data_IF_523574080654
#
_entry.id   IF_523574080654
#
_cell.length_a   1.000
_cell.length_b   1.000
_cell.length_c   1.000
_cell.angle_alpha   90.00
_cell.angle_beta   90.00
_cell.angle_gamma   90.00
#
_symmetry.space_group_name_H-M   'P 1'
#
loop_
_entity.id
_entity.type
_entity.pdbx_description
1 polymer ?
#
# COMPACT_ATOMS: atom_id res chain seq x y z
N UNK A 1 43.18 -22.19 14.71
CA UNK A 1 43.75 -22.64 15.17
C UNK A 1 43.82 -24.63 14.60
N UNK A 2 44.45 -24.62 13.58
CA UNK A 2 44.53 -26.14 12.93
C UNK A 2 45.12 -26.74 13.58
N UNK A 3 44.86 -28.17 13.90
CA UNK A 3 45.25 -29.04 13.92
C UNK A 3 46.13 -29.96 13.08
N UNK A 4 46.94 -30.70 13.34
CA UNK A 4 47.97 -31.44 12.24
C UNK A 4 47.68 -32.47 11.99
N UNK A 5 46.52 -33.00 12.08
CA UNK A 5 46.14 -34.45 11.99
C UNK A 5 45.06 -34.83 10.94
N UNK A 6 44.67 -34.23 10.10
CA UNK A 6 43.69 -33.86 8.74
C UNK A 6 42.77 -35.83 8.71
N UNK A 7 41.78 -35.77 10.07
CA UNK A 7 40.74 -36.98 10.59
C UNK A 7 39.34 -35.89 10.37
N UNK A 8 38.71 -35.77 9.44
CA UNK A 8 37.36 -35.72 9.50
C UNK A 8 36.11 -36.56 9.92
N UNK A 9 36.21 -36.61 11.34
CA UNK A 9 35.13 -36.75 12.14
C UNK A 9 33.69 -36.13 12.03
N UNK A 10 33.05 -37.09 11.21
CA UNK A 10 31.31 -35.86 11.12
C UNK A 10 31.04 -36.83 12.87
N UNK A 11 30.22 -35.72 13.32
CA UNK A 11 29.94 -35.93 14.68
C UNK A 11 28.54 -35.99 13.84
N UNK A 12 27.33 -36.55 14.39
CA UNK A 12 26.33 -36.65 13.88
C UNK A 12 25.20 -35.70 14.45
N UNK A 13 24.45 -34.90 13.62
CA UNK A 13 24.11 -33.75 14.25
C UNK A 13 22.23 -34.22 15.00
N UNK A 14 22.20 -35.05 16.28
CA UNK A 14 20.83 -35.37 16.91
C UNK A 14 19.53 -33.98 17.52
N UNK A 15 18.95 -33.72 16.14
CA UNK A 15 17.79 -32.32 16.52
C UNK A 15 17.11 -33.44 17.76
N UNK A 16 17.53 -32.54 18.75
CA UNK A 16 16.80 -32.58 19.80
C UNK A 16 15.30 -31.81 20.13
N UNK A 17 13.70 -32.42 19.80
CA UNK A 17 12.81 -31.94 19.54
C UNK A 17 12.67 -32.09 21.04
N UNK A 18 12.55 -30.41 21.53
CA UNK A 18 11.60 -29.99 23.12
C UNK A 18 10.51 -30.00 22.50
N UNK A 19 9.97 -31.07 23.27
CA UNK A 19 8.41 -30.88 23.62
C UNK A 19 8.09 -30.18 24.77
N UNK A 20 7.37 -28.82 23.76
CA UNK A 20 6.80 -28.33 24.70
C UNK A 20 5.46 -28.57 25.79
N UNK A 21 5.22 -28.40 26.60
CA UNK A 21 4.76 -29.12 27.42
C UNK A 21 2.93 -28.01 27.22
N UNK A 22 2.05 -28.75 26.93
CA UNK A 22 0.79 -28.19 27.14
C UNK A 22 0.59 -26.77 27.79
N UNK A 23 0.16 -25.91 27.05
CA UNK A 23 -0.12 -24.60 27.52
C UNK A 23 -1.42 -25.00 28.26
N UNK A 24 -1.73 -25.11 29.66
CA UNK A 24 -2.83 -24.61 30.80
C UNK A 24 -3.32 -23.50 30.75
N UNK A 25 -4.34 -22.86 29.98
CA UNK A 25 -5.03 -22.04 30.11
C UNK A 25 -5.36 -22.33 31.47
N UNK A 26 -5.67 -20.61 31.60
CA UNK A 26 -6.21 -20.56 33.91
C UNK A 26 -7.72 -20.69 33.49
N UNK A 27 -8.66 -21.08 34.27
CA UNK A 27 -9.59 -21.70 34.40
C UNK A 27 -10.81 -20.40 34.33
N UNK A 28 -10.90 -19.02 34.13
CA UNK A 28 -11.42 -17.70 33.84
C UNK A 28 -11.11 -17.73 32.56
N UNK A 29 -10.37 -18.15 31.43
CA UNK A 29 -10.59 -18.10 30.04
C UNK A 29 -11.52 -18.65 29.54
N UNK A 30 -12.08 -19.77 29.66
CA UNK A 30 -13.99 -20.25 29.64
C UNK A 30 -14.59 -19.69 29.58
N UNK A 31 -15.11 -18.91 30.18
CA UNK A 31 -16.24 -18.07 30.31
C UNK A 31 -16.10 -16.71 29.08
N UNK A 32 -14.75 -16.66 28.68
CA UNK A 32 -14.50 -15.48 27.69
C UNK A 32 -14.49 -15.61 26.58
N UNK A 33 -14.21 -17.04 26.36
CA UNK A 33 -14.57 -17.39 24.37
C UNK A 33 -15.92 -17.95 24.91
N UNK A 34 -16.86 -18.44 25.87
CA UNK A 34 -18.12 -18.41 25.48
C UNK A 34 -18.83 -17.22 25.18
N UNK A 35 -18.66 -16.04 25.79
CA UNK A 35 -18.99 -14.85 25.62
C UNK A 35 -19.07 -14.26 24.02
N UNK A 36 -17.44 -14.14 23.43
CA UNK A 36 -17.34 -14.02 22.31
C UNK A 36 -17.92 -15.21 21.27
N UNK A 37 -18.55 -16.01 21.57
CA UNK A 37 -19.13 -17.21 20.66
C UNK A 37 -20.73 -16.74 20.63
N UNK A 38 -20.70 -16.30 22.04
CA UNK A 38 -22.05 -15.68 21.62
C UNK A 38 -22.67 -14.25 20.67
N UNK A 39 -21.89 -13.39 21.02
CA UNK A 39 -21.58 -12.47 20.60
C UNK A 39 -21.18 -12.36 18.36
N UNK A 40 -20.14 -13.25 18.50
CA UNK A 40 -20.26 -13.56 16.84
C UNK A 40 -21.58 -14.05 16.15
N UNK A 41 -22.24 -14.81 17.15
CA UNK A 41 -23.42 -15.51 16.21
C UNK A 41 -25.02 -14.76 16.54
N UNK A 42 -24.61 -13.65 17.28
CA UNK A 42 -25.83 -12.32 17.32
C UNK A 42 -25.47 -11.49 15.89
N UNK A 43 -24.08 -11.11 15.97
CA UNK A 43 -23.91 -10.29 14.87
C UNK A 43 -24.28 -10.98 13.22
N UNK A 44 -23.99 -12.35 13.13
CA UNK A 44 -24.36 -13.08 11.96
C UNK A 44 -26.35 -12.90 11.92
N UNK A 45 -26.18 -13.02 12.66
CA UNK A 45 -27.91 -12.78 12.87
C UNK A 45 -28.88 -11.56 12.56
N UNK A 46 -27.56 -10.50 13.02
CA UNK A 46 -28.44 -9.28 12.49
C UNK A 46 -27.73 -8.88 10.92
N UNK A 47 -26.78 -9.59 10.60
CA UNK A 47 -26.89 -9.63 8.96
C UNK A 47 -27.27 -10.66 8.11
N UNK A 48 -28.14 -11.71 8.27
CA UNK A 48 -28.86 -12.39 7.57
C UNK A 48 -30.24 -11.82 7.62
N UNK A 49 -30.93 -10.32 7.98
CA UNK A 49 -32.13 -10.29 7.63
C UNK A 49 -31.58 -9.25 6.87
N UNK A 50 -32.21 -10.01 5.01
CA UNK A 50 -32.57 -8.60 4.04
C UNK A 50 -33.24 -7.96 4.38
N UNK A 51 -32.57 -6.72 4.25
CA UNK A 51 -33.22 -5.26 4.04
C UNK A 51 -34.58 -5.22 3.14
N UNK A 52 -36.24 -5.52 3.82
CA UNK A 52 -37.53 -5.47 2.94
C UNK A 52 -37.56 -4.07 2.57
N UNK A 53 -36.99 -3.71 1.49
CA UNK A 53 -37.54 -2.30 1.03
C UNK A 53 -36.45 -1.91 -0.54
N UNK A 54 -37.60 -2.50 -1.99
CA UNK A 54 -36.66 -1.98 -2.99
C UNK A 54 -38.09 -1.72 -3.64
N UNK A 55 -39.02 -0.71 -3.74
CA UNK A 55 -39.80 -0.61 -4.29
C UNK A 55 -39.78 1.28 -4.95
N UNK A 56 -39.15 1.42 -6.33
CA UNK A 56 -39.72 2.19 -7.41
C UNK A 56 -38.86 3.81 -7.15
N UNK A 57 -38.08 4.59 -7.22
CA UNK A 57 -38.78 5.75 -8.78
C UNK A 57 -37.69 5.91 -9.99
N UNK A 58 -38.24 6.04 -11.00
CA UNK A 58 -37.92 6.53 -12.01
C UNK A 58 -37.97 7.89 -12.19
N UNK A 59 -36.77 7.83 -12.61
CA UNK A 59 -36.20 9.28 -13.00
C UNK A 59 -36.08 9.72 -14.70
N UNK A 60 -37.48 10.42 -15.00
CA UNK A 60 -37.94 11.08 -16.17
C UNK A 60 -38.37 12.55 -16.22
N UNK A 61 -37.54 13.69 -16.10
CA UNK A 61 -38.09 14.75 -16.43
C UNK A 61 -37.43 15.99 -16.23
N UNK A 62 -36.52 16.78 -17.16
CA UNK A 62 -36.41 17.90 -17.25
C UNK A 62 -37.59 18.61 -17.61
N UNK A 63 -37.16 20.25 -17.01
CA UNK A 63 -37.84 20.99 -17.75
C UNK A 63 -38.53 22.39 -16.53
N UNK A 64 -37.79 23.42 -16.77
CA UNK A 64 -38.24 24.70 -16.52
C UNK A 64 -39.27 25.13 -15.68
N UNK A 65 -39.12 26.34 -14.84
CA UNK A 65 -39.85 27.77 -14.05
C UNK A 65 -40.93 28.02 -13.47
N UNK A 66 -40.89 28.75 -12.55
CA UNK A 66 -41.83 30.09 -12.29
C UNK A 66 -42.63 30.24 -10.71
N UNK A 67 -42.80 30.62 -9.95
CA UNK A 67 -43.38 31.15 -9.36
C UNK A 67 -44.03 30.98 -7.95
N UNK A 68 -43.84 31.46 -6.69
CA UNK A 68 -44.27 31.28 -5.77
C UNK A 68 -45.90 31.15 -5.64
N UNK A 69 -46.39 30.32 -4.77
CA UNK A 69 -47.75 30.41 -4.31
C UNK A 69 -47.88 29.90 -2.77
N UNK A 70 -47.60 29.81 -1.71
CA UNK A 70 -48.24 28.96 -0.25
C UNK A 70 -49.50 28.35 -0.54
N UNK A 71 -49.49 26.83 -0.39
CA UNK A 71 -50.60 26.70 0.27
C UNK A 71 -50.37 25.29 1.06
N UNK A 72 -50.71 25.52 2.25
CA UNK A 72 -50.60 24.43 3.46
C UNK A 72 -51.98 23.83 3.42
N UNK A 73 -51.73 22.40 3.70
CA UNK A 73 -52.43 21.17 4.04
C UNK A 73 -51.49 20.18 4.61
N UNK A 74 -51.96 19.37 5.54
CA UNK A 74 -51.07 18.97 7.02
C UNK A 74 -51.59 17.24 7.16
N UNK A 75 -50.92 16.90 7.75
CA UNK A 75 -50.69 15.67 8.46
C UNK A 75 -50.06 14.46 7.94
N UNK A 76 -48.77 14.01 8.15
CA UNK A 76 -48.24 13.19 8.91
C UNK A 76 -47.02 13.35 10.07
N UNK A 77 -47.60 13.57 11.35
CA UNK A 77 -46.68 13.48 12.53
C UNK A 77 -47.23 12.34 13.44
N UNK A 78 -46.46 11.16 13.52
CA UNK A 78 -46.87 9.77 14.21
C UNK A 78 -46.07 8.92 14.32
N UNK A 79 -44.61 9.25 14.18
CA UNK A 79 -43.63 8.61 14.20
C UNK A 79 -42.07 8.43 14.78
N UNK A 80 -42.15 9.64 14.61
CA UNK A 80 -40.57 10.70 15.34
C UNK A 80 -40.66 10.28 16.73
N UNK A 81 -41.48 10.33 17.60
CA UNK A 81 -41.81 10.57 19.10
C UNK A 81 -41.62 9.08 20.24
N UNK A 82 -41.56 7.87 19.54
CA UNK A 82 -40.90 6.59 19.90
C UNK A 82 -39.58 6.55 19.44
N UNK A 83 -38.78 6.53 19.01
CA UNK A 83 -37.08 6.86 18.79
C UNK A 83 -36.38 7.48 19.66
N UNK A 84 -37.11 9.16 20.21
CA UNK A 84 -36.55 9.38 20.88
C UNK A 84 -36.39 9.55 22.05
N UNK A 85 -38.01 8.84 22.59
CA UNK A 85 -37.97 8.96 23.93
C UNK A 85 -37.25 7.32 24.20
N UNK A 86 -36.83 6.37 23.78
CA UNK A 86 -35.82 5.50 23.68
C UNK A 86 -34.65 6.15 23.97
N UNK A 87 -33.92 7.31 22.98
CA UNK A 87 -32.33 7.88 23.00
C UNK A 87 -32.48 8.39 24.65
N UNK A 88 -33.79 9.08 24.78
CA UNK A 88 -33.29 9.80 26.27
C UNK A 88 -33.47 8.85 27.03
N UNK A 89 -33.92 7.88 27.04
CA UNK A 89 -34.34 6.96 28.27
C UNK A 89 -32.83 6.29 28.45
N UNK A 90 -32.22 6.04 27.04
CA UNK A 90 -30.96 5.52 27.59
C UNK A 90 -29.60 6.36 27.70
N UNK A 91 -29.71 7.33 27.44
CA UNK A 91 -28.70 8.47 28.25
C UNK A 91 -28.71 9.02 29.82
N UNK A 92 -29.97 9.21 30.18
CA UNK A 92 -30.40 9.15 31.18
C UNK A 92 -29.95 7.26 32.05
N UNK A 93 -29.64 6.50 31.85
CA UNK A 93 -29.48 5.40 32.32
C UNK A 93 -27.96 5.47 32.20
N UNK A 94 -27.31 5.96 31.74
CA UNK A 94 -25.78 6.42 31.52
C UNK A 94 -25.21 7.35 32.63
N UNK A 95 -26.08 8.23 32.87
CA UNK A 95 -25.32 9.71 33.89
C UNK A 95 -26.09 8.86 35.48
N UNK A 96 -26.10 8.04 35.74
CA UNK A 96 -27.04 7.29 36.83
C UNK A 96 -26.40 5.90 37.32
N UNK A 97 -25.38 5.85 36.84
CA UNK A 97 -24.36 4.87 36.97
C UNK A 97 -23.25 5.31 38.03
N UNK A 98 -22.79 5.04 39.14
CA UNK A 98 -21.96 5.58 39.99
C UNK A 98 -20.55 4.73 40.09
N UNK A 99 -20.48 4.07 39.16
CA UNK A 99 -19.50 2.79 39.41
C UNK A 99 -17.95 3.50 38.69
N UNK A 100 -17.53 4.64 37.65
CA UNK A 100 -16.92 5.06 37.28
C UNK A 100 -15.80 6.39 37.48
N UNK A 101 -15.22 5.97 39.04
CA UNK A 101 -14.31 6.73 39.42
C UNK A 101 -12.86 7.22 38.05
N UNK A 102 -12.58 8.38 37.96
CA UNK A 102 -11.69 8.75 37.01
C UNK A 102 -10.64 8.33 38.32
N UNK A 103 -9.73 7.27 37.84
CA UNK A 103 -8.42 6.64 38.18
C UNK A 103 -6.94 7.33 37.54
N UNK A 104 -6.50 8.38 38.35
CA UNK A 104 -5.06 8.86 38.04
C UNK A 104 -4.27 7.95 37.97
N UNK A 105 -3.48 7.35 37.17
CA UNK A 105 -2.13 6.01 36.71
C UNK A 105 -1.60 6.73 37.19
N UNK A 106 -0.21 6.40 38.55
CA UNK A 106 0.21 6.64 38.57
C UNK A 106 1.81 5.20 37.91
N UNK A 107 2.42 6.02 37.29
CA UNK A 107 3.53 5.07 36.51
C UNK A 107 4.44 4.05 37.20
N UNK A 108 4.52 3.15 37.52
CA UNK A 108 5.84 2.10 37.95
C UNK A 108 6.27 1.57 36.32
N UNK A 109 7.66 2.11 36.05
CA UNK A 109 8.55 1.23 35.05
C UNK A 109 8.83 -0.03 34.78
N UNK A 110 8.40 -0.56 34.05
CA UNK A 110 8.92 -2.02 33.59
C UNK A 110 9.73 -1.35 32.26
N UNK A 111 10.99 -1.55 32.11
CA UNK A 111 11.27 -1.01 30.83
C UNK A 111 10.95 -2.47 29.96
N UNK A 112 10.32 -2.61 28.85
CA UNK A 112 10.47 -2.97 27.69
C UNK A 112 11.33 -2.24 26.80
N UNK A 113 12.10 -2.95 26.26
CA UNK A 113 12.81 -1.99 25.27
C UNK A 113 12.28 -1.76 24.04
N UNK A 114 11.94 -0.58 24.25
CA UNK A 114 11.05 0.21 22.79
C UNK A 114 12.69 0.44 21.90
N UNK A 115 12.51 -0.62 21.17
CA UNK A 115 13.28 -0.05 19.56
C UNK A 115 12.86 0.49 19.15
N UNK A 116 13.28 2.08 19.36
CA UNK A 116 12.92 3.38 18.90
C UNK A 116 13.33 3.12 17.36
N UNK A 117 12.79 3.05 16.08
CA UNK A 117 13.11 2.76 14.56
C UNK A 117 13.63 4.05 14.50
N UNK A 118 15.15 4.16 14.24
CA UNK A 118 15.91 5.20 13.78
C UNK A 118 15.64 5.48 12.50
N UNK A 119 15.04 6.32 12.32
CA UNK A 119 14.49 6.77 11.43
C UNK A 119 15.49 7.96 10.78
N UNK A 120 16.66 7.54 10.20
CA UNK A 120 17.39 8.35 9.41
C UNK A 120 17.21 9.84 8.79
N UNK A 121 17.50 10.76 9.33
CA UNK A 121 16.58 12.14 8.38
C UNK A 121 17.62 13.06 7.30
N UNK A 122 17.29 13.62 6.70
CA UNK A 122 17.86 14.33 5.69
C UNK A 122 17.14 14.92 4.61
N UNK A 123 17.63 16.39 4.23
CA UNK A 123 16.62 17.20 3.13
C UNK A 123 17.67 16.81 1.71
N UNK A 124 18.10 15.40 1.27
CA UNK A 124 19.21 15.26 0.35
C UNK A 124 19.33 16.15 -0.80
N UNK A 125 21.05 16.08 -1.15
CA UNK A 125 20.81 16.32 -2.82
C UNK A 125 21.03 15.50 -3.45
N UNK A 126 20.93 15.26 -4.67
CA UNK A 126 20.95 14.67 -5.78
C UNK A 126 23.11 14.11 -5.84
N UNK A 127 23.23 13.41 -5.51
CA UNK A 127 24.98 13.25 -5.56
C UNK A 127 25.50 13.41 -6.75
N UNK A 128 26.73 13.53 -7.16
CA UNK A 128 27.22 13.31 -8.12
C UNK A 128 27.58 11.98 -8.81
N UNK A 129 27.05 11.67 -10.11
CA UNK A 129 27.00 10.00 -10.97
C UNK A 129 28.39 9.77 -10.91
N UNK A 130 28.69 8.93 -10.51
CA UNK A 130 30.39 7.88 -11.44
C UNK A 130 29.94 7.31 -12.59
N UNK A 131 29.04 6.75 -12.77
CA UNK A 131 28.44 5.97 -14.28
C UNK A 131 27.77 6.93 -14.61
N UNK A 132 27.36 6.50 -15.99
CA UNK A 132 26.34 6.57 -17.01
C UNK A 132 25.58 5.94 -18.03
N UNK A 133 24.84 4.74 -17.81
CA UNK A 133 24.49 3.89 -18.80
C UNK A 133 23.02 4.25 -19.43
N UNK A 134 23.32 3.53 -20.66
CA UNK A 134 21.92 3.08 -21.14
C UNK A 134 21.68 1.98 -21.18
N UNK A 135 20.22 0.97 -21.18
CA UNK A 135 19.76 0.50 -21.23
C UNK A 135 17.99 -0.26 -21.50
N UNK A 136 17.88 -0.30 -22.87
CA UNK A 136 17.40 -0.46 -23.18
C UNK A 136 16.35 1.38 -23.27
N UNK A 137 15.33 1.73 -22.72
CA UNK A 137 14.56 2.53 -23.31
C UNK A 137 15.10 3.75 -21.50
N UNK A 138 16.27 2.82 -21.00
CA UNK A 138 16.28 3.41 -19.10
C UNK A 138 17.79 4.59 -19.42
N UNK A 139 17.91 5.33 -19.16
CA UNK A 139 19.19 6.26 -18.35
C UNK A 139 19.68 5.93 -17.21
N UNK A 140 20.36 5.10 -16.55
CA UNK A 140 20.88 4.80 -15.28
C UNK A 140 22.28 5.69 -14.91
N UNK A 141 21.90 6.24 -14.11
CA UNK A 141 22.74 7.19 -13.35
C UNK A 141 23.76 6.56 -11.74
N UNK A 142 24.68 6.09 -11.72
CA UNK A 142 25.19 4.55 -10.46
C UNK A 142 25.97 6.08 -9.82
N UNK A 143 25.66 5.55 -8.30
CA UNK A 143 26.73 6.52 -7.53
C UNK A 143 28.05 5.45 -7.59
N UNK A 144 29.00 5.97 -6.79
CA UNK A 144 30.12 5.09 -6.04
C UNK A 144 29.86 4.33 -5.71
N UNK A 145 28.86 3.98 -5.00
CA UNK A 145 28.04 2.81 -4.18
C UNK A 145 27.40 1.84 -5.72
N UNK A 146 26.97 1.90 -6.40
CA UNK A 146 26.54 0.85 -7.44
C UNK A 146 28.01 0.19 -7.29
N UNK A 147 28.85 0.20 -7.72
CA UNK A 147 29.56 -1.33 -7.58
C UNK A 147 30.06 -2.59 -6.34
N UNK A 148 29.57 -1.34 -5.35
CA UNK A 148 29.28 -1.99 -3.80
C UNK A 148 27.70 -2.81 -3.56
N UNK A 149 27.62 -2.55 -4.25
CA UNK A 149 25.68 -3.46 -4.37
C UNK A 149 25.72 -4.09 -5.72
N UNK A 150 26.15 -5.52 -6.12
CA UNK A 150 25.88 -5.95 -6.91
C UNK A 150 24.64 -6.57 -7.20
N UNK A 151 23.67 -7.11 -6.19
CA UNK A 151 22.44 -7.23 -6.67
C UNK A 151 21.96 -5.67 -6.94
N UNK A 152 21.82 -4.53 -6.57
CA UNK A 152 21.18 -3.85 -7.37
C UNK A 152 21.89 -3.34 -8.90
N UNK A 153 23.40 -3.22 -8.87
CA UNK A 153 23.64 -3.34 -10.10
C UNK A 153 23.30 -4.46 -11.25
N UNK A 154 23.44 -5.63 -10.38
CA UNK A 154 23.18 -6.71 -11.34
C UNK A 154 21.14 -6.71 -11.87
N UNK A 155 20.15 -6.49 -11.17
CA UNK A 155 19.11 -6.07 -11.36
C UNK A 155 18.50 -4.77 -12.43
N UNK A 156 19.56 -3.88 -11.96
CA UNK A 156 19.37 -2.46 -13.08
C UNK A 156 19.66 -3.09 -14.35
N UNK A 157 20.41 -3.67 -15.04
CA UNK A 157 21.28 -4.36 -16.14
C UNK A 157 20.31 -5.40 -16.60
N UNK A 158 19.30 -5.84 -15.81
CA UNK A 158 17.93 -6.32 -16.30
C UNK A 158 16.77 -5.67 -16.59
N UNK A 159 17.10 -4.55 -16.65
CA UNK A 159 15.23 -3.57 -16.46
C UNK A 159 14.94 -3.71 -17.70
N UNK A 160 13.55 -4.24 -17.67
CA UNK A 160 12.82 -4.19 -19.05
C UNK A 160 12.25 -2.67 -19.17
N UNK A 161 12.37 -2.42 -20.42
CA UNK A 161 11.27 -1.47 -20.87
C UNK A 161 9.84 -1.24 -20.36
N UNK A 162 9.20 -0.26 -19.35
CA UNK A 162 8.40 -0.35 -19.34
C UNK A 162 6.99 -0.67 -20.38
N UNK A 163 5.50 -1.34 -20.10
CA UNK A 163 5.03 -1.87 -21.00
C UNK A 163 3.56 -1.38 -20.35
N UNK A 164 2.97 -0.99 -20.32
CA UNK A 164 1.69 -0.15 -20.00
C UNK A 164 0.35 -1.46 -20.55
N UNK A 165 0.63 -1.44 -22.04
CA UNK A 165 -0.33 -2.35 -22.26
C UNK A 165 -0.49 -3.79 -21.80
N UNK A 166 0.67 -4.02 -21.24
CA UNK A 166 0.99 -5.98 -20.87
C UNK A 166 0.24 -5.90 -19.10
N UNK A 167 -0.10 -4.61 -18.41
CA UNK A 167 -0.02 -4.67 -17.25
C UNK A 167 -1.22 -3.64 -16.94
N UNK A 168 -2.29 -4.33 -16.94
CA UNK A 168 -3.86 -3.99 -16.83
C UNK A 168 -4.36 -3.81 -15.67
N UNK A 169 -3.01 -4.75 -15.07
CA UNK A 169 -3.49 -5.05 -12.97
C UNK A 169 -2.21 -5.02 -12.80
N UNK A 170 -2.78 -4.51 -11.23
CA UNK A 170 -1.71 -4.12 -10.08
C UNK A 170 -0.47 -5.74 -10.18
N UNK A 171 0.81 -5.24 -9.64
CA UNK A 171 1.62 -6.25 -9.80
C UNK A 171 1.95 -7.14 -9.00
N UNK A 172 1.42 -6.80 -7.77
CA UNK A 172 0.56 -7.87 -7.04
C UNK A 172 -0.06 -8.89 -6.95
N UNK A 173 -1.13 -8.99 -8.59
CA UNK A 173 -2.05 -9.56 -8.98
C UNK A 173 -1.38 -10.50 -9.97
N UNK A 174 -2.08 -12.09 -10.52
CA UNK A 174 -1.39 -12.62 -11.34
C UNK A 174 -1.70 -11.88 -12.81
N UNK A 175 -0.65 -11.43 -13.45
CA UNK A 175 -0.66 -10.99 -14.32
C UNK A 175 -1.37 -12.09 -15.81
N UNK A 176 -1.90 -11.87 -16.38
CA UNK A 176 -2.07 -13.66 -17.26
C UNK A 176 -1.11 -13.25 -19.04
N UNK A 177 -1.44 -11.58 -18.85
CA UNK A 177 -0.36 -11.25 -19.95
C UNK A 177 1.04 -10.90 -19.81
N UNK A 178 1.71 -11.42 -18.83
CA UNK A 178 3.16 -11.89 -18.61
C UNK A 178 3.30 -13.20 -17.95
N UNK A 179 2.69 -14.40 -18.14
CA UNK A 179 3.31 -15.35 -17.97
C UNK A 179 4.28 -15.73 -17.28
N UNK A 180 5.13 -15.19 -17.95
CA UNK A 180 6.74 -15.46 -17.32
C UNK A 180 6.92 -14.56 -15.71
N UNK A 181 6.08 -13.81 -15.51
CA UNK A 181 6.24 -13.10 -13.76
C UNK A 181 6.16 -14.11 -12.86
N UNK A 182 7.24 -14.46 -12.28
CA UNK A 182 7.16 -15.27 -11.43
C UNK A 182 6.77 -15.03 -10.62
N UNK A 183 6.07 -16.60 -9.48
CA UNK A 183 5.18 -16.50 -8.48
C UNK A 183 5.74 -17.36 -7.23
N UNK A 184 6.08 -17.49 -6.10
CA UNK A 184 6.44 -17.96 -5.40
C UNK A 184 5.40 -18.48 -4.32
N UNK A 185 5.01 -19.61 -4.40
CA UNK A 185 4.11 -20.26 -3.24
C UNK A 185 4.50 -19.67 -1.76
N UNK A 186 4.03 -19.43 -1.10
CA UNK A 186 4.12 -18.52 0.49
C UNK A 186 4.12 -20.20 1.41
N UNK A 187 5.13 -20.21 2.27
CA UNK A 187 5.09 -21.50 2.93
C UNK A 187 3.06 -21.22 3.62
N UNK A 188 2.36 -22.53 3.04
CA UNK A 188 1.28 -22.73 3.50
C UNK A 188 1.26 -22.21 4.76
N UNK A 189 0.05 -21.76 4.86
CA UNK A 189 -0.64 -21.13 6.48
C UNK A 189 -1.61 -21.98 6.49
N UNK A 190 -1.58 -23.28 7.15
CA UNK A 190 -2.74 -23.65 7.52
C UNK A 190 -3.21 -23.24 8.71
N UNK A 191 -4.80 -22.59 8.27
CA UNK A 191 -6.00 -22.04 9.09
C UNK A 191 -5.76 -22.92 10.40
N UNK A 192 -6.33 -22.14 11.13
CA UNK A 192 -6.40 -22.99 12.48
C UNK A 192 -7.32 -24.18 12.37
N UNK A 193 -8.41 -23.95 11.66
CA UNK A 193 -9.47 -24.60 11.29
C UNK A 193 -9.15 -26.37 10.54
N UNK A 194 -7.71 -25.95 9.84
CA UNK A 194 -6.96 -27.18 9.18
C UNK A 194 -7.99 -27.43 8.01
N UNK A 195 -8.33 -26.69 7.04
CA UNK A 195 -9.01 -26.28 5.66
C UNK A 195 -7.64 -26.22 4.71
N UNK A 196 -7.89 -26.62 3.82
CA UNK A 196 -6.84 -27.26 2.63
C UNK A 196 -6.10 -25.26 2.36
N UNK A 197 -4.59 -25.84 2.55
CA UNK A 197 -3.47 -24.89 1.58
C UNK A 197 -4.41 -23.71 1.58
N UNK A 198 -4.49 -22.39 1.36
CA UNK A 198 -4.79 -21.76 0.49
C UNK A 198 -3.61 -21.27 -0.24
N UNK A 199 -3.44 -21.35 -1.18
CA UNK A 199 -2.12 -20.96 -2.36
C UNK A 199 -1.86 -19.50 -2.15
N UNK A 200 -1.48 -19.09 -1.42
CA UNK A 200 -0.58 -17.78 -1.40
C UNK A 200 0.11 -17.96 -2.18
N UNK A 201 0.34 -17.03 -2.96
CA UNK A 201 1.44 -16.83 -3.97
C UNK A 201 1.87 -15.78 -4.16
N UNK A 202 3.02 -14.96 -3.99
CA UNK A 202 3.63 -13.88 -4.12
C UNK A 202 4.53 -13.56 -5.49
N UNK A 203 4.31 -12.56 -5.89
CA UNK A 203 4.85 -12.11 -7.47
C UNK A 203 6.80 -11.91 -6.67
N UNK A 204 7.71 -12.25 -7.82
CA UNK A 204 8.54 -12.03 -7.30
C UNK A 204 8.35 -9.95 -7.24
N UNK A 205 9.50 -9.14 -6.85
CA UNK A 205 9.46 -7.51 -7.21
C UNK A 205 8.26 -7.13 -5.95
N UNK A 206 7.68 -6.95 -6.75
CA UNK A 206 6.29 -6.32 -5.45
C UNK A 206 5.56 -6.88 -5.04
N UNK A 207 5.21 -6.37 -3.74
CA UNK A 207 4.05 -7.03 -2.32
C UNK A 207 2.73 -5.78 -3.18
N UNK A 208 1.66 -6.41 -2.68
CA UNK A 208 0.38 -5.17 -2.66
C UNK A 208 0.85 -3.73 -1.91
N UNK A 209 0.75 -2.76 -2.52
CA UNK A 209 0.87 -1.42 -1.43
C UNK A 209 -0.59 -0.79 -1.21
N UNK A 210 -0.47 0.20 -0.18
CA UNK A 210 -1.62 0.56 0.70
C UNK A 210 -1.67 1.81 -0.32
N UNK A 211 -2.88 2.85 -0.56
CA UNK A 211 -2.77 3.97 -0.66
C UNK A 211 -2.34 5.28 0.60
N UNK A 212 -1.17 6.39 0.44
CA UNK A 212 -1.19 6.53 1.62
C UNK A 212 -1.30 8.25 0.96
N UNK A 213 -1.27 8.99 2.43
CA UNK A 213 -0.61 10.71 2.12
C UNK A 213 0.42 10.43 2.67
N UNK A 214 1.64 11.21 2.15
CA UNK A 214 1.67 12.74 2.42
C UNK A 214 1.14 13.50 1.35
N UNK A 215 0.47 14.11 1.13
CA UNK A 215 0.10 15.22 -0.31
C UNK A 215 0.88 16.23 0.30
N UNK A 216 1.34 17.16 -0.22
CA UNK A 216 2.55 18.68 0.08
C UNK A 216 1.24 19.31 -0.61
N UNK A 217 0.53 19.44 -0.17
CA UNK A 217 -0.93 20.89 -1.04
C UNK A 217 -0.42 21.56 -0.86
N UNK A 218 0.35 22.37 0.30
CA UNK A 218 0.16 23.56 0.69
C UNK A 218 1.97 23.89 1.28
N UNK A 219 2.72 22.94 1.72
CA UNK A 219 3.62 22.81 2.46
C UNK A 219 4.55 21.60 2.12
N UNK A 220 5.78 21.75 1.73
CA UNK A 220 7.18 20.59 1.76
C UNK A 220 6.86 19.51 3.15
N UNK A 221 6.68 18.01 3.00
CA UNK A 221 6.04 17.33 3.20
C UNK A 221 7.23 16.36 3.40
N UNK A 222 7.42 14.89 4.45
CA UNK A 222 8.23 14.33 4.81
C UNK A 222 8.08 13.10 3.97
N UNK A 223 8.68 12.13 2.93
CA UNK A 223 8.27 11.05 2.72
C UNK A 223 9.34 9.84 3.26
N UNK A 224 8.28 8.93 4.27
CA UNK A 224 9.04 8.08 4.88
C UNK A 224 8.96 6.77 3.61
N UNK A 225 10.48 6.20 4.01
CA UNK A 225 10.25 4.89 3.11
C UNK A 225 10.71 3.97 4.10
N UNK A 226 10.20 2.64 4.51
CA UNK A 226 10.36 1.51 5.24
C UNK A 226 11.39 0.77 4.87
N UNK A 227 11.74 -0.14 5.71
CA UNK A 227 13.16 -1.07 5.08
C UNK A 227 12.12 -1.98 4.24
N UNK A 228 13.09 -2.35 3.22
CA UNK A 228 12.75 -2.82 2.05
C UNK A 228 11.36 -2.94 1.41
N UNK A 229 11.29 -1.58 1.58
CA UNK A 229 9.78 -0.50 1.62
C UNK A 229 10.04 0.25 -0.46
N UNK A 230 8.96 0.23 -0.99
CA UNK A 230 9.01 1.51 -1.96
C UNK A 230 7.99 2.55 -2.18
N UNK A 231 8.37 3.40 -2.25
CA UNK A 231 7.25 3.89 -2.61
C UNK A 231 6.83 4.92 -3.43
N UNK A 232 5.87 4.58 -4.53
CA UNK A 232 5.41 4.97 -5.67
C UNK A 232 4.63 6.40 -5.52
N UNK A 233 5.26 7.39 -6.53
CA UNK A 233 4.47 8.77 -6.48
C UNK A 233 3.87 8.91 -7.75
N UNK A 234 3.23 9.12 -8.39
CA UNK A 234 1.99 9.79 -9.39
C UNK A 234 1.78 11.16 -9.33
N UNK A 235 2.44 12.29 -9.80
CA UNK A 235 2.08 13.55 -9.48
C UNK A 235 3.23 14.29 -9.93
N UNK A 236 2.95 16.08 -9.78
CA UNK A 236 3.72 16.73 -9.77
C UNK A 236 4.83 16.65 -8.02
N UNK A 237 6.07 16.58 -8.43
CA UNK A 237 7.28 16.34 -7.17
C UNK A 237 8.75 17.46 -7.38
N UNK A 238 8.88 17.92 -6.03
CA UNK A 238 10.28 18.24 -6.01
C UNK A 238 10.66 17.03 -5.23
N UNK A 239 12.02 16.89 -5.89
CA UNK A 239 12.81 15.48 -5.01
C UNK A 239 14.12 15.44 -5.12
N UNK A 240 14.68 15.86 -3.54
CA UNK A 240 16.31 16.07 -4.11
C UNK A 240 16.79 17.52 -5.34
N UNK A 241 15.80 18.17 -5.90
CA UNK A 241 16.21 18.86 -6.39
C UNK A 241 15.67 18.62 -7.78
N UNK A 242 15.56 17.55 -8.25
CA UNK A 242 15.04 17.50 -9.33
C UNK A 242 13.34 17.29 -9.34
N UNK A 243 12.72 18.05 -10.22
CA UNK A 243 11.64 18.75 -10.39
C UNK A 243 10.79 17.93 -11.67
N UNK A 244 9.61 17.51 -11.56
CA UNK A 244 8.82 16.88 -12.36
C UNK A 244 7.33 17.51 -12.28
N UNK A 245 6.58 18.53 -13.35
CA UNK A 245 5.52 19.23 -13.24
C UNK A 245 4.92 18.47 -14.67
N UNK A 246 3.71 17.77 -14.26
CA UNK A 246 2.49 17.66 -15.55
C UNK A 246 2.03 19.29 -15.94
N UNK A 247 1.68 18.58 -17.04
CA UNK A 247 1.00 19.80 -18.31
C UNK A 247 -0.30 19.15 -18.91
N UNK A 248 -0.87 18.06 -18.47
CA UNK A 248 -1.66 17.27 -18.79
C UNK A 248 -1.38 16.44 -19.72
N UNK A 249 -0.69 16.93 -20.69
CA UNK A 249 -0.07 16.25 -22.22
C UNK A 249 0.93 15.22 -21.41
N UNK A 250 1.50 15.31 -20.27
CA UNK A 250 2.73 14.25 -19.61
C UNK A 250 2.82 14.82 -18.41
N UNK A 251 2.98 13.58 -17.83
CA UNK A 251 2.37 13.09 -16.25
C UNK A 251 3.99 12.57 -15.63
N UNK A 252 3.57 12.90 -14.20
CA UNK A 252 5.12 12.79 -13.23
C UNK A 252 4.80 11.25 -12.67
N UNK A 253 6.23 10.59 -12.76
CA UNK A 253 6.05 9.31 -12.06
C UNK A 253 7.90 9.25 -10.97
N UNK A 254 7.33 8.89 -10.01
CA UNK A 254 8.56 8.79 -9.11
C UNK A 254 8.35 7.47 -8.00
N UNK A 255 9.76 6.51 -8.65
CA UNK A 255 9.59 5.76 -7.51
C UNK A 255 10.68 5.52 -6.74
N UNK A 256 11.07 5.45 -5.26
CA UNK A 256 11.83 5.12 -4.40
C UNK A 256 11.76 3.62 -3.70
N UNK A 257 13.02 3.22 -3.85
CA UNK A 257 13.37 1.56 -3.30
C UNK A 257 14.13 1.87 -2.91
N UNK A 258 13.81 1.46 -1.31
CA UNK A 258 14.82 1.61 -0.16
C UNK A 258 15.21 -0.03 0.12
N UNK A 259 16.41 -0.15 -0.38
CA UNK A 259 17.10 -1.83 -0.37
C UNK A 259 17.64 -2.11 1.32
N UNK A 260 17.80 -1.26 1.97
CA UNK A 260 18.51 -1.02 3.38
C UNK A 260 17.27 -1.71 4.17
N UNK A 261 17.53 -2.19 5.60
CA UNK A 261 16.73 -2.68 6.89
C UNK A 261 16.43 -2.22 7.27
N UNK A 262 16.64 -0.68 7.36
CA UNK A 262 16.43 1.03 8.42
C UNK A 262 15.48 1.41 7.58
N UNK A 263 14.51 2.23 7.94
CA UNK A 263 13.54 3.16 7.66
C UNK A 263 13.98 4.62 7.25
N UNK A 264 14.02 5.29 6.06
CA UNK A 264 14.36 6.79 5.75
C UNK A 264 13.42 7.58 5.52
N UNK A 265 13.42 8.59 6.09
CA UNK A 265 12.55 9.59 5.80
C UNK A 265 13.25 11.21 5.36
N UNK A 266 12.78 11.14 3.77
CA UNK A 266 13.40 12.34 2.93
C UNK A 266 12.52 13.11 2.91
N UNK A 267 13.23 14.33 4.34
CA UNK A 267 12.55 15.81 4.70
C UNK A 267 12.47 16.92 3.76
N UNK A 268 11.15 17.78 3.96
CA UNK A 268 10.66 18.63 3.04
C UNK A 268 10.73 18.67 1.53
N UNK A 269 10.08 17.57 1.19
CA UNK A 269 10.22 17.26 -0.28
C UNK A 269 8.65 17.22 -0.71
N UNK A 270 8.87 18.00 -1.96
CA UNK A 270 6.85 18.48 -2.65
C UNK A 270 6.11 17.25 -3.24
N UNK A 271 5.12 17.41 -3.27
CA UNK A 271 4.30 16.28 -3.90
C UNK A 271 3.40 16.73 -3.69
N UNK A 272 2.39 16.87 -5.50
CA UNK A 272 1.59 17.63 -5.54
C UNK A 272 0.33 16.78 -6.59
N UNK A 273 -1.04 17.31 -6.74
CA UNK A 273 -1.41 16.39 -8.16
C UNK A 273 -1.70 15.47 -8.46
N UNK A 274 -1.65 14.61 -7.64
CA UNK A 274 -1.12 13.03 -7.49
C UNK A 274 -1.68 11.90 -6.71
N UNK A 275 -0.84 10.98 -6.68
CA UNK A 275 -1.40 9.98 -5.61
C UNK A 275 -0.03 9.37 -5.10
N UNK A 276 0.18 8.67 -4.16
CA UNK A 276 1.06 7.92 -3.36
C UNK A 276 0.79 6.42 -2.74
N UNK A 277 1.16 5.47 -3.41
CA UNK A 277 1.38 3.90 -2.61
C UNK A 277 2.70 4.06 -1.97
N UNK A 278 2.34 3.16 -1.04
CA UNK A 278 3.28 2.53 0.06
C UNK A 278 2.92 1.03 -0.04
N UNK A 279 4.58 0.28 -0.46
CA UNK A 279 4.33 -1.26 -0.38
C UNK A 279 5.85 -1.80 -0.03
N UNK A 280 5.68 -3.34 0.56
CA UNK A 280 7.02 -3.87 0.72
C UNK A 280 7.52 -4.37 -0.55
N UNK A 281 8.42 -4.43 -1.22
CA UNK A 281 8.82 -6.10 -2.17
C UNK A 281 9.13 -7.11 -1.51
N UNK A 282 9.04 -7.78 -2.43
CA UNK A 282 9.38 -9.39 -1.75
C UNK A 282 10.56 -9.69 -3.27
N UNK A 283 11.43 -10.84 -2.69
CA UNK A 283 12.67 -11.32 -3.15
C UNK A 283 13.78 -10.21 -3.92
N UNK A 284 14.16 -9.51 -3.36
CA UNK A 284 15.17 -8.08 -3.55
C UNK A 284 16.00 -8.38 -4.59
N UNK A 285 16.64 -9.31 -5.07
CA UNK A 285 17.29 -9.76 -6.31
C UNK A 285 16.48 -9.61 -7.36
N UNK A 286 14.97 -9.92 -7.75
CA UNK A 286 13.81 -9.85 -8.90
C UNK A 286 13.33 -8.25 -8.50
N UNK A 287 13.96 -7.36 -8.34
CA UNK A 287 13.60 -6.48 -8.27
C UNK A 287 13.23 -5.58 -9.39
N UNK A 288 13.50 -5.97 -10.34
CA UNK A 288 13.13 -5.77 -11.82
C UNK A 288 12.34 -5.57 -12.59
N UNK A 289 11.48 -7.48 -11.99
CA UNK A 289 9.91 -7.64 -12.21
C UNK A 289 9.07 -6.47 -11.50
N UNK A 290 9.39 -6.22 -10.21
CA UNK A 290 8.56 -5.36 -9.63
C UNK A 290 8.58 -3.90 -9.94
N UNK A 291 9.94 -3.57 -9.89
CA UNK A 291 9.89 -2.36 -11.30
C UNK A 291 9.04 -2.04 -12.20
N UNK A 292 9.33 -3.10 -13.32
CA UNK A 292 8.55 -2.88 -14.60
C UNK A 292 6.89 -2.90 -14.41
N UNK A 293 6.28 -3.88 -13.60
CA UNK A 293 5.17 -4.15 -13.50
C UNK A 293 4.67 -2.56 -12.95
N UNK A 294 5.29 -2.62 -12.07
CA UNK A 294 4.54 -0.83 -10.95
C UNK A 294 4.49 -0.01 -12.07
N UNK A 295 5.84 0.53 -12.42
CA UNK A 295 5.89 1.55 -13.21
C UNK A 295 5.31 1.51 -14.76
N UNK A 296 4.84 0.12 -15.30
CA UNK A 296 4.07 -0.21 -16.34
C UNK A 296 2.29 0.01 -16.13
N UNK A 297 2.19 -0.66 -15.12
CA UNK A 297 0.27 -0.37 -14.51
C UNK A 297 0.47 1.00 -14.47
N UNK A 298 1.37 1.73 -13.61
CA UNK A 298 1.06 3.19 -13.26
C UNK A 298 1.02 3.95 -14.02
N UNK A 299 1.78 3.81 -15.37
CA UNK A 299 1.89 4.38 -16.75
C UNK A 299 0.49 4.29 -17.54
N UNK A 300 -0.30 2.78 -17.79
CA UNK A 300 -0.90 2.37 -18.08
C UNK A 300 -2.19 3.13 -17.31
N UNK A 301 -2.08 3.60 -16.34
CA UNK A 301 -3.19 4.45 -15.84
C UNK A 301 -3.15 5.71 -16.34
N UNK A 302 -1.85 6.63 -16.38
CA UNK A 302 -1.82 7.78 -16.44
C UNK A 302 -2.12 8.08 -17.87
N UNK A 303 -1.79 6.76 -18.57
CA UNK A 303 -1.81 7.01 -19.94
C UNK A 303 -3.63 6.87 -20.82
N UNK A 304 -4.31 6.56 -19.56
CA UNK A 304 -5.52 6.50 -19.69
C UNK A 304 -5.68 5.03 -20.56
N UNK A 305 -5.31 3.60 -19.95
CA UNK A 305 -5.61 2.53 -20.69
C UNK A 305 -6.68 1.69 -19.64
N UNK A 306 -6.91 0.95 -20.37
CA UNK A 306 -8.26 0.06 -19.26
C UNK A 306 -6.83 -0.84 -18.07
N UNK A 307 -7.36 -0.62 -17.31
CA UNK A 307 -6.59 -1.18 -15.61
C UNK A 307 -7.78 -1.64 -14.68
N UNK A 308 -7.27 -2.58 -14.15
CA UNK A 308 -8.28 -2.73 -12.89
C UNK A 308 -7.55 -2.76 -11.59
N UNK A 309 -7.83 -2.71 -10.75
CA UNK A 309 -7.41 -2.65 -9.45
C UNK A 309 -7.45 -4.39 -8.92
N UNK A 310 -7.34 -5.12 -9.04
CA UNK A 310 -8.52 -6.33 -9.02
C UNK A 310 -9.39 -7.18 -10.53
N UNK A 311 -9.17 -8.41 -10.83
CA UNK A 311 -10.17 -9.36 -11.83
C UNK A 311 -11.46 -8.47 -11.28
N UNK A 312 -12.25 -8.20 -12.08
CA UNK A 312 -13.53 -7.10 -12.28
C UNK A 312 -13.60 -5.69 -11.82
N UNK A 313 -12.90 -5.03 -11.23
CA UNK A 313 -12.78 -4.03 -10.24
C UNK A 313 -11.52 -3.07 -11.20
N UNK A 314 -12.79 -2.42 -12.00
CA UNK A 314 -12.30 -1.38 -12.59
C UNK A 314 -11.49 -0.32 -12.52
N UNK A 315 -9.98 0.09 -12.69
CA UNK A 315 -9.82 1.39 -12.22
C UNK A 315 -9.99 2.18 -13.61
N UNK A 316 -9.49 2.10 -14.81
CA UNK A 316 -9.28 2.88 -15.76
C UNK A 316 -10.74 1.91 -17.00
N UNK A 317 -11.92 2.67 -17.61
CA UNK A 317 -12.25 2.17 -18.91
C UNK A 317 -11.59 2.38 -20.33
N UNK A 318 -10.61 3.41 -19.90
CA UNK A 318 -9.84 4.31 -20.86
C UNK A 318 -10.73 4.88 -22.16
N UNK A 319 -12.18 4.87 -20.99
CA UNK A 319 -12.85 5.52 -22.56
C UNK A 319 -14.47 6.34 -21.25
N UNK A 320 -14.69 7.41 -20.97
CA UNK A 320 -13.64 8.46 -20.33
C UNK A 320 -13.79 7.88 -19.09
N UNK A 321 -12.47 8.78 -18.12
CA UNK A 321 -12.01 8.48 -16.77
C UNK A 321 -10.80 8.37 -16.34
N UNK A 322 -9.93 9.07 -15.81
CA UNK A 322 -8.62 8.51 -15.76
C UNK A 322 -8.26 8.86 -14.10
N UNK A 323 -7.78 7.48 -13.87
CA UNK A 323 -7.21 7.60 -12.56
C UNK A 323 -6.19 7.83 -11.78
N UNK A 324 -5.33 8.06 -13.37
CA UNK A 324 -3.78 8.44 -12.96
C UNK A 324 -3.42 9.78 -12.58
N UNK A 325 -3.34 9.90 -11.63
CA UNK A 325 -2.20 11.43 -11.12
C UNK A 325 -2.34 12.96 -11.63
N UNK A 326 -1.35 13.20 -11.93
CA UNK A 326 -1.40 14.13 -12.62
C UNK A 326 -1.52 14.91 -14.06
N UNK A 327 -2.22 13.71 -14.51
CA UNK A 327 -2.90 13.43 -15.81
C UNK A 327 -4.57 13.93 -15.67
N UNK A 328 -5.06 13.73 -14.91
CA UNK A 328 -6.73 13.88 -14.74
C UNK A 328 -7.44 14.51 -15.81
N UNK A 329 -6.88 14.40 -17.42
CA UNK A 329 -7.55 14.40 -18.13
C UNK A 329 -8.84 13.50 -18.73
N UNK A 330 -9.69 13.71 -19.54
CA UNK A 330 -10.56 12.26 -19.72
C UNK A 330 -9.53 11.22 -20.53
N UNK A 331 -8.92 11.75 -21.35
CA UNK A 331 -8.22 10.90 -22.41
C UNK A 331 -6.18 10.28 -21.88
N UNK A 332 -6.45 10.94 -20.44
CA UNK A 332 -5.14 10.75 -20.33
C UNK A 332 -3.92 11.76 -20.32
N UNK A 333 -2.89 11.72 -20.04
CA UNK A 333 -1.31 12.24 -20.56
C UNK A 333 -0.98 11.32 -21.98
N UNK A 334 -0.28 12.06 -22.79
CA UNK A 334 0.18 11.34 -24.37
C UNK A 334 1.72 10.68 -23.48
N UNK A 335 2.14 11.20 -22.50
CA UNK A 335 3.38 10.75 -22.03
C UNK A 335 3.56 10.74 -20.33
N UNK A 336 4.49 9.84 -19.80
CA UNK A 336 5.00 9.95 -18.73
C UNK A 336 6.27 9.61 -18.25
N UNK A 337 6.76 10.78 -17.21
CA UNK A 337 8.34 11.02 -17.29
C UNK A 337 8.17 10.08 -15.85
N UNK A 338 8.98 9.17 -16.11
CA UNK A 338 9.79 8.15 -15.29
C UNK A 338 11.07 8.17 -14.45
N UNK A 339 11.00 8.79 -13.14
CA UNK A 339 12.29 8.32 -12.22
C UNK A 339 11.82 7.66 -11.23
N UNK A 340 13.10 6.39 -11.25
CA UNK A 340 13.36 5.40 -10.40
C UNK A 340 14.56 5.63 -9.41
N UNK A 341 14.76 5.78 -8.45
CA UNK A 341 15.64 6.08 -7.52
C UNK A 341 15.74 4.98 -6.26
N UNK A 342 17.02 4.11 -5.97
CA UNK A 342 17.61 2.81 -5.92
C UNK A 342 18.25 3.70 -4.74
N UNK A 343 17.64 3.70 -3.54
CA UNK A 343 18.71 3.68 -2.65
C UNK A 343 18.46 3.23 -0.85
N UNK A 344 19.99 3.41 0.02
CA UNK A 344 20.25 2.69 1.11
C UNK A 344 20.31 3.86 2.26
N UNK A 345 19.40 4.08 3.30
CA UNK A 345 18.82 4.94 3.88
C UNK A 345 18.99 6.14 3.50
N UNK A 346 20.03 7.15 3.57
CA UNK A 346 20.12 8.26 3.22
C UNK A 346 21.22 8.30 1.82
N UNK A 347 21.79 6.94 1.19
CA UNK A 347 22.37 7.16 0.01
C UNK A 347 21.86 6.53 -0.81
N UNK A 348 21.83 7.76 -1.81
CA UNK A 348 21.09 7.44 -2.83
C UNK A 348 22.62 6.29 -3.63
N UNK A 349 22.17 5.25 -4.33
CA UNK A 349 22.84 4.25 -4.92
C UNK A 349 22.79 4.39 -6.01
N UNK A 350 21.56 4.55 -7.24
CA UNK A 350 21.48 5.21 -8.26
C UNK A 350 20.12 5.62 -8.90
N UNK A 351 20.05 6.43 -9.90
CA UNK A 351 18.49 7.10 -10.87
C UNK A 351 18.44 6.15 -11.86
N UNK A 352 17.44 5.66 -12.05
CA UNK A 352 16.92 5.70 -13.18
C UNK A 352 16.14 6.00 -14.17
N UNK A 353 16.37 6.96 -15.12
CA UNK A 353 14.74 7.72 -16.38
C UNK A 353 14.12 6.98 -17.23
N UNK A 354 13.45 7.21 -17.54
CA UNK A 354 12.65 7.05 -18.63
C UNK A 354 11.41 7.89 -19.20
N UNK A 355 10.84 7.83 -20.45
CA UNK A 355 10.28 8.32 -20.37
C UNK A 355 8.39 6.96 -21.37
N UNK A 356 8.00 7.07 -20.73
CA UNK A 356 6.39 5.81 -21.35
C UNK A 356 5.66 6.85 -22.46
N UNK A 357 4.86 6.37 -23.40
CA UNK A 357 4.34 6.71 -24.39
C UNK A 357 3.39 6.35 -24.89
N UNK A 358 1.98 6.44 -24.90
CA UNK A 358 0.65 5.36 -25.56
C UNK A 358 1.15 5.02 -26.29
#
# INVERSE_FOLDING_TARGET
MTDSNGVTTTQPFSLRVEQREPIVYPEWVRPLAIIAGILAALIIILLAVPPLASWAWDHSYWGETHAQTSASNPNTASSDNETMKAIKALNAKLDANPGFAKETAQTTGTATPTQAANSLKGTGTMPTFASDVSHGAWKIQGTTRLPENPIVAGWLSRLKNPAPELWKTFPNIRNLDVPEFERKNCRSITNEAGAADIKCEVPDGMEYGTYSTPYCFAHPCDIPVGPWEYRYISGDYSFLGTECRGDMSKGCMLVLINVMDQAYTWRGQDVDNGFTLRGRYFNGDKLEWGAWGLISHGAANMLNMPTEARPGEVLNSGDPGNSGGNCGTPTGCKSVDVTLVVHAGDAIIAVAKTTVTK
#
